data_IF_075158487701
#
_entry.id   IF_075158487701
#
_cell.length_a   1.000
_cell.length_b   1.000
_cell.length_c   1.000
_cell.angle_alpha   90.00
_cell.angle_beta   90.00
_cell.angle_gamma   90.00
#
_symmetry.space_group_name_H-M   'P 1'
#
loop_
_entity.id
_entity.type
_entity.pdbx_description
1 polymer ?
#
# COMPACT_ATOMS: atom_id res chain seq x y z
N UNK A 1 -51.11 72.05 14.91
CA UNK A 1 -50.16 70.29 14.45
C UNK A 1 -50.47 69.06 15.15
N UNK A 2 -51.67 68.48 15.26
CA UNK A 2 -51.81 67.34 14.73
C UNK A 2 -50.93 66.02 15.46
N UNK A 3 -51.64 65.41 16.27
CA UNK A 3 -51.73 63.76 16.03
C UNK A 3 -50.52 63.13 15.58
N UNK A 4 -50.48 61.82 16.14
CA UNK A 4 -51.40 60.60 16.72
C UNK A 4 -50.48 59.71 17.70
N UNK A 5 -50.97 58.84 18.58
CA UNK A 5 -51.25 57.34 18.74
C UNK A 5 -50.42 56.52 18.46
N UNK A 6 -50.38 55.00 18.98
CA UNK A 6 -49.90 54.41 19.15
C UNK A 6 -49.41 53.60 17.74
N UNK A 7 -47.93 51.85 17.94
CA UNK A 7 -48.13 50.70 17.70
C UNK A 7 -47.25 50.49 18.53
N UNK A 8 -47.21 49.19 19.41
CA UNK A 8 -46.20 48.23 19.68
C UNK A 8 -46.06 47.29 18.30
N UNK A 9 -45.10 46.75 17.80
CA UNK A 9 -44.82 45.37 17.10
C UNK A 9 -43.60 44.83 17.55
N UNK A 10 -43.48 43.84 18.25
CA UNK A 10 -42.01 42.85 18.47
C UNK A 10 -42.67 42.11 17.22
N UNK A 11 -41.42 42.18 16.60
CA UNK A 11 -40.69 41.17 15.12
C UNK A 11 -39.66 40.39 15.54
N UNK A 12 -39.91 38.79 15.92
CA UNK A 12 -39.38 37.86 16.70
C UNK A 12 -39.49 37.22 15.05
N UNK A 13 -38.12 37.45 14.16
CA UNK A 13 -37.86 36.23 13.34
C UNK A 13 -36.41 36.06 13.85
N UNK A 14 -35.96 34.74 14.18
CA UNK A 14 -36.86 33.44 13.74
C UNK A 14 -36.20 33.02 12.31
N UNK A 15 -34.73 32.31 12.32
CA UNK A 15 -34.69 31.26 11.42
C UNK A 15 -33.07 30.94 11.73
N UNK A 16 -32.98 29.66 12.44
CA UNK A 16 -31.07 29.36 12.31
C UNK A 16 -30.85 29.38 11.33
N UNK A 17 -29.61 29.75 10.61
CA UNK A 17 -28.55 29.11 9.66
C UNK A 17 -28.08 28.59 10.32
N UNK A 18 -28.56 26.95 9.96
CA UNK A 18 -27.95 25.86 10.38
C UNK A 18 -26.27 26.01 9.75
N UNK A 19 -25.06 25.76 11.05
CA UNK A 19 -23.95 26.17 10.91
C UNK A 19 -23.52 24.65 10.40
N UNK A 20 -24.18 23.66 9.25
CA UNK A 20 -24.08 22.71 9.31
C UNK A 20 -22.77 22.36 7.95
N UNK A 21 -22.16 23.74 7.58
CA UNK A 21 -21.11 23.57 6.51
C UNK A 21 -20.19 24.06 7.03
N UNK A 22 -20.05 24.40 8.45
CA UNK A 22 -18.25 24.75 8.71
C UNK A 22 -17.65 23.37 9.27
N UNK A 23 -18.42 23.16 10.30
CA UNK A 23 -17.21 21.71 11.23
C UNK A 23 -17.30 20.49 9.93
N UNK A 24 -17.88 20.20 8.94
CA UNK A 24 -17.63 19.52 7.92
C UNK A 24 -16.59 19.80 7.07
N UNK A 25 -16.82 21.01 6.81
CA UNK A 25 -15.28 21.57 5.70
C UNK A 25 -14.22 21.99 6.74
N UNK A 26 -14.12 22.00 7.53
CA UNK A 26 -13.14 22.46 8.26
C UNK A 26 -12.56 20.31 8.90
N UNK A 27 -13.79 18.97 8.44
CA UNK A 27 -13.07 18.03 9.01
C UNK A 27 -12.12 17.48 7.70
N UNK A 28 -12.75 17.76 6.57
CA UNK A 28 -12.49 17.72 5.48
C UNK A 28 -10.97 17.94 4.89
N UNK A 29 -10.91 19.58 5.37
CA UNK A 29 -9.60 20.10 5.35
C UNK A 29 -8.56 19.51 5.97
N UNK A 30 -9.03 19.33 7.46
CA UNK A 30 -8.03 18.45 8.37
C UNK A 30 -7.39 17.00 7.54
N UNK A 31 -8.68 16.42 6.58
CA UNK A 31 -8.30 14.99 5.92
C UNK A 31 -7.40 15.03 5.21
N UNK A 32 -7.43 16.27 4.36
CA UNK A 32 -6.35 16.58 3.31
C UNK A 32 -5.32 16.65 3.30
N UNK A 33 -5.09 17.53 5.28
CA UNK A 33 -3.16 17.17 5.04
C UNK A 33 -2.69 15.65 5.08
N UNK A 34 -3.39 14.54 5.97
CA UNK A 34 -3.39 13.63 5.94
C UNK A 34 -3.21 12.81 4.56
N UNK A 35 -3.31 13.60 3.50
CA UNK A 35 -3.20 12.97 2.49
C UNK A 35 -1.78 12.95 2.12
N UNK A 36 -1.19 11.88 1.38
CA UNK A 36 -0.05 11.23 1.04
C UNK A 36 0.02 10.80 -0.62
N UNK A 37 0.91 10.97 -1.26
CA UNK A 37 1.11 10.59 -2.58
C UNK A 37 2.42 9.44 -2.86
N UNK A 38 1.74 8.41 -3.60
CA UNK A 38 2.71 7.24 -3.73
C UNK A 38 3.17 7.07 -4.65
N UNK A 39 4.46 6.06 -5.25
CA UNK A 39 4.57 5.71 -6.42
C UNK A 39 5.43 4.44 -6.58
N UNK A 40 5.37 3.40 -7.36
CA UNK A 40 5.70 2.23 -7.45
C UNK A 40 6.64 2.61 -8.29
N UNK A 41 7.83 1.92 -8.32
CA UNK A 41 8.51 1.53 -9.78
C UNK A 41 9.55 0.22 -9.32
N UNK A 42 9.61 0.02 -10.47
CA UNK A 42 10.76 -1.54 -10.30
C UNK A 42 11.84 -0.90 -11.30
N UNK A 43 12.67 -2.38 -10.99
CA UNK A 43 14.06 -2.37 -12.18
C UNK A 43 14.69 -3.57 -11.47
N UNK A 44 15.91 -3.37 -12.25
CA UNK A 44 17.21 -4.82 -11.91
C UNK A 44 18.34 -3.84 -11.61
N UNK A 45 19.20 -4.48 -10.23
CA UNK A 45 20.22 -4.04 -9.68
C UNK A 45 21.32 -5.43 -10.32
N UNK A 46 22.21 -4.93 -10.56
CA UNK A 46 23.77 -5.70 -10.72
C UNK A 46 24.54 -5.11 -9.37
N UNK A 47 24.54 -6.18 -9.03
CA UNK A 47 25.56 -6.39 -7.46
C UNK A 47 26.91 -6.93 -7.92
N UNK A 48 27.93 -6.43 -7.54
CA UNK A 48 29.38 -7.05 -7.58
C UNK A 48 29.76 -7.77 -6.15
N UNK A 49 31.14 -8.29 -6.59
CA UNK A 49 31.25 -9.22 -5.17
C UNK A 49 31.24 -8.64 -4.11
N UNK A 50 31.66 -7.51 -3.73
CA UNK A 50 31.64 -6.91 -2.37
C UNK A 50 30.38 -6.34 -2.14
N UNK A 51 29.62 -6.46 -3.22
CA UNK A 51 27.97 -5.84 -2.10
C UNK A 51 27.60 -4.37 -2.94
N UNK A 52 28.62 -3.75 -3.66
CA UNK A 52 27.96 -2.54 -4.29
C UNK A 52 27.20 -2.98 -5.46
N UNK A 53 26.32 -1.72 -5.71
CA UNK A 53 25.81 -1.56 -6.68
C UNK A 53 26.54 -1.21 -7.74
N UNK A 54 26.66 -2.12 -8.76
CA UNK A 54 27.54 -1.60 -9.83
C UNK A 54 26.80 -1.14 -11.27
N UNK A 55 25.25 -1.99 -11.58
CA UNK A 55 24.70 -0.92 -12.37
C UNK A 55 23.03 -0.93 -11.85
N UNK A 56 22.49 -0.34 -12.03
CA UNK A 56 20.51 0.59 -11.74
C UNK A 56 20.56 0.23 -13.58
N UNK A 57 18.93 -0.40 -13.70
CA UNK A 57 18.13 -0.44 -14.68
C UNK A 57 17.10 -0.12 -13.92
N UNK A 58 16.43 1.29 -14.30
CA UNK A 58 15.24 1.43 -14.20
C UNK A 58 13.85 0.79 -15.25
N UNK A 59 12.99 0.13 -15.12
CA UNK A 59 12.17 -0.26 -15.88
C UNK A 59 11.04 1.10 -16.19
N UNK A 60 10.76 1.19 -17.86
CA UNK A 60 9.95 2.00 -17.57
C UNK A 60 10.45 3.71 -17.70
N UNK A 61 11.50 3.48 -17.60
CA UNK A 61 11.87 4.94 -17.30
C UNK A 61 11.87 6.09 -18.05
N UNK A 62 11.15 5.69 -19.26
CA UNK A 62 10.79 7.19 -20.46
C UNK A 62 9.86 7.11 -19.67
N UNK A 63 8.43 6.67 -18.48
CA UNK A 63 7.28 6.46 -18.35
C UNK A 63 7.55 7.28 -16.72
N UNK A 64 8.67 7.90 -16.07
CA UNK A 64 9.02 8.39 -14.90
C UNK A 64 9.70 9.64 -15.28
N UNK A 65 9.54 10.86 -14.54
CA UNK A 65 9.60 12.33 -14.57
C UNK A 65 11.15 12.33 -14.43
N UNK A 66 12.44 13.16 -14.97
CA UNK A 66 13.69 12.99 -15.39
C UNK A 66 14.16 13.17 -13.91
N UNK A 67 13.78 13.73 -12.75
CA UNK A 67 14.06 14.17 -11.73
C UNK A 67 14.35 13.52 -10.07
N UNK A 68 12.50 12.62 -10.54
CA UNK A 68 12.43 11.34 -9.92
C UNK A 68 12.66 10.66 -10.19
N UNK A 69 13.63 10.06 -11.37
CA UNK A 69 13.85 8.55 -11.34
C UNK A 69 15.72 9.12 -11.53
N UNK A 70 15.95 10.45 -11.69
CA UNK A 70 17.93 10.30 -11.10
C UNK A 70 17.91 10.60 -9.54
N UNK A 71 16.94 10.86 -9.25
CA UNK A 71 17.17 11.00 -7.56
C UNK A 71 16.64 9.31 -6.92
N UNK A 72 15.93 8.66 -7.69
CA UNK A 72 15.82 6.88 -7.63
C UNK A 72 17.51 6.47 -7.83
N UNK A 73 17.75 6.62 -9.04
CA UNK A 73 19.45 6.11 -9.51
C UNK A 73 20.75 6.50 -8.77
N UNK A 74 20.48 7.98 -8.04
CA UNK A 74 21.79 8.37 -7.33
C UNK A 74 21.19 7.05 -5.73
N UNK A 75 20.28 7.25 -5.26
CA UNK A 75 20.05 6.30 -3.96
C UNK A 75 19.90 5.07 -3.92
N UNK A 76 19.81 4.42 -5.46
CA UNK A 76 20.00 2.95 -5.73
C UNK A 76 21.48 2.61 -5.70
N UNK A 77 22.49 3.58 -6.49
CA UNK A 77 23.60 3.35 -6.70
C UNK A 77 24.68 3.78 -5.13
N UNK A 78 23.65 4.69 -3.97
CA UNK A 78 24.49 4.34 -2.65
C UNK A 78 24.38 2.88 -2.17
N UNK A 79 23.26 2.26 -2.45
CA UNK A 79 23.46 1.41 -1.67
C UNK A 79 24.32 0.17 -1.54
N UNK A 80 24.54 -0.56 -0.28
CA UNK A 80 25.34 -1.87 -0.17
C UNK A 80 24.72 -3.08 0.18
N UNK A 81 24.57 -3.92 -0.47
CA UNK A 81 24.56 -5.39 -0.01
C UNK A 81 25.31 -6.72 0.79
N UNK A 82 24.39 -7.30 1.55
CA UNK A 82 26.14 -8.15 2.06
C UNK A 82 26.34 -8.76 0.68
N UNK A 83 27.46 -9.20 0.52
CA UNK A 83 27.99 -9.95 -0.23
C UNK A 83 27.27 -11.54 -0.62
N UNK A 84 27.33 -11.81 -2.18
CA UNK A 84 26.62 -12.93 -1.99
C UNK A 84 27.43 -14.43 -2.59
N UNK A 85 27.24 -15.28 -1.79
CA UNK A 85 28.10 -16.28 -1.81
C UNK A 85 27.48 -17.82 -2.38
N UNK A 86 28.28 -18.24 -2.87
CA UNK A 86 28.24 -19.61 -3.94
C UNK A 86 29.21 -20.45 -3.23
N UNK A 87 29.17 -21.29 -2.75
CA UNK A 87 30.43 -21.99 -2.31
C UNK A 87 31.40 -21.48 -1.78
N UNK A 88 30.87 -20.42 -0.29
CA UNK A 88 32.24 -19.79 0.06
C UNK A 88 32.32 -18.76 -0.52
N UNK A 89 32.63 -18.71 -1.81
CA UNK A 89 33.03 -17.70 -3.04
C UNK A 89 32.14 -16.69 -3.01
N UNK A 90 32.65 -15.09 -2.82
CA UNK A 90 32.22 -13.90 -3.14
C UNK A 90 31.63 -14.17 -4.77
N UNK A 91 30.41 -13.27 -5.20
CA UNK A 91 30.42 -13.56 -6.68
C UNK A 91 29.42 -12.70 -7.21
N UNK A 92 29.46 -12.13 -8.49
CA UNK A 92 28.46 -10.80 -9.07
C UNK A 92 26.91 -11.63 -8.64
N UNK A 93 25.84 -10.96 -8.48
CA UNK A 93 24.53 -11.10 -8.22
C UNK A 93 23.59 -10.37 -9.44
N UNK A 94 22.47 -10.27 -9.52
CA UNK A 94 21.35 -9.74 -9.88
C UNK A 94 19.91 -9.55 -9.16
N UNK A 95 19.35 -8.87 -8.72
CA UNK A 95 18.51 -8.96 -8.09
C UNK A 95 17.21 -7.64 -9.11
N UNK A 96 15.79 -8.35 -8.73
CA UNK A 96 14.93 -7.38 -9.14
C UNK A 96 14.74 -6.30 -8.32
N UNK A 97 14.04 -4.98 -8.30
CA UNK A 97 13.83 -4.63 -6.75
C UNK A 97 12.22 -3.88 -7.52
N UNK A 98 11.30 -3.68 -6.35
CA UNK A 98 10.67 -2.78 -6.16
C UNK A 98 10.51 -1.60 -5.39
N UNK A 99 10.42 -0.62 -5.91
CA UNK A 99 10.55 0.59 -4.96
C UNK A 99 9.35 0.77 -4.89
N UNK A 100 8.90 1.61 -3.80
CA UNK A 100 8.22 2.31 -3.02
C UNK A 100 8.59 3.96 -3.06
N UNK A 101 7.76 5.06 -3.63
CA UNK A 101 8.39 6.12 -3.23
C UNK A 101 7.08 7.15 -2.96
N UNK A 102 7.40 7.50 -1.57
CA UNK A 102 6.51 8.21 -0.92
C UNK A 102 6.66 10.02 -1.00
N UNK A 103 6.09 11.08 -1.34
CA UNK A 103 6.08 12.21 -1.43
C UNK A 103 4.98 12.62 -0.20
N UNK A 104 6.05 13.56 1.31
CA UNK A 104 5.51 14.08 2.23
C UNK A 104 4.79 15.30 1.90
N UNK A 105 3.40 15.35 2.44
CA UNK A 105 3.22 16.49 2.27
C UNK A 105 2.54 17.42 0.91
N UNK A 106 1.11 17.40 0.20
CA UNK A 106 0.86 18.12 -1.43
C UNK A 106 0.75 19.25 -1.02
N UNK A 107 0.56 19.82 0.04
CA UNK A 107 0.38 21.27 0.81
C UNK A 107 1.64 22.39 0.73
N UNK A 108 2.66 21.69 1.09
CA UNK A 108 4.27 23.00 1.09
C UNK A 108 4.51 23.24 -0.61
N UNK A 109 5.32 24.02 -0.13
CA UNK A 109 6.44 25.30 -1.74
C UNK A 109 7.63 23.73 -2.27
N UNK A 110 7.25 22.87 -1.04
CA UNK A 110 8.57 21.94 -1.66
C UNK A 110 8.14 20.45 -1.27
N UNK A 111 8.03 19.74 -2.44
CA UNK A 111 7.71 17.98 -2.00
C UNK A 111 8.85 17.54 -1.62
N UNK A 112 9.24 16.61 -0.48
CA UNK A 112 9.85 15.79 -0.25
C UNK A 112 9.74 14.72 -0.50
N UNK A 113 10.53 13.49 -1.78
CA UNK A 113 10.09 12.58 -1.80
C UNK A 113 11.46 11.50 -1.17
N UNK A 114 10.98 10.29 -0.65
CA UNK A 114 12.17 9.44 -0.11
C UNK A 114 11.70 7.99 -0.64
N UNK A 115 12.45 7.13 -0.73
CA UNK A 115 12.40 5.50 -1.13
C UNK A 115 11.71 5.22 0.47
N UNK A 116 10.58 4.63 0.11
CA UNK A 116 9.87 4.04 2.22
C UNK A 116 9.67 2.86 2.01
N UNK A 117 10.19 2.15 0.44
CA UNK A 117 10.38 0.84 1.09
C UNK A 117 10.32 0.32 -0.41
N UNK A 118 11.25 -0.88 0.08
CA UNK A 118 12.45 -1.40 -1.11
C UNK A 118 12.03 -3.20 -1.34
N UNK A 119 12.03 -3.74 -2.14
CA UNK A 119 11.76 -5.55 -2.21
C UNK A 119 12.50 -6.35 -3.17
N UNK A 120 13.51 -6.92 -2.65
CA UNK A 120 14.32 -7.26 -3.77
C UNK A 120 13.90 -8.95 -4.22
N UNK A 121 14.04 -9.42 -4.80
CA UNK A 121 13.61 -10.63 -5.42
C UNK A 121 13.91 -11.18 -6.51
N UNK A 122 14.60 -12.62 -6.88
CA UNK A 122 15.28 -13.47 -7.89
C UNK A 122 14.75 -12.66 -9.48
N UNK A 123 15.56 -12.30 -10.33
CA UNK A 123 15.40 -12.13 -11.38
C UNK A 123 14.35 -12.83 -12.13
N UNK A 124 13.12 -12.60 -12.44
CA UNK A 124 11.92 -13.86 -13.35
C UNK A 124 12.94 -14.29 -14.41
N UNK A 125 13.02 -15.17 -14.71
CA UNK A 125 12.90 -15.57 -16.24
C UNK A 125 11.40 -15.92 -16.27
N UNK A 126 11.10 -15.23 -17.37
CA UNK A 126 9.14 -14.89 -17.62
C UNK A 126 8.55 -16.70 -17.40
N UNK A 127 9.35 -17.66 -17.41
CA UNK A 127 8.62 -19.15 -17.44
C UNK A 127 9.12 -19.93 -16.42
N UNK A 128 9.72 -19.38 -15.37
CA UNK A 128 9.75 -20.46 -13.81
C UNK A 128 9.03 -19.83 -12.84
N UNK A 129 7.73 -20.69 -13.01
CA UNK A 129 7.05 -20.74 -11.75
C UNK A 129 7.98 -21.06 -10.66
N UNK A 130 8.22 -19.86 -9.38
CA UNK A 130 8.63 -20.62 -8.47
C UNK A 130 7.67 -21.49 -7.33
N UNK A 131 8.30 -22.77 -7.29
CA UNK A 131 7.66 -23.44 -6.05
C UNK A 131 8.10 -22.95 -4.48
N UNK A 132 8.89 -21.70 -4.66
CA UNK A 132 9.28 -21.47 -3.13
C UNK A 132 8.44 -20.45 -2.61
N UNK A 133 7.32 -20.25 -3.26
CA UNK A 133 6.12 -19.15 -3.00
C UNK A 133 4.93 -19.51 -3.11
N UNK A 134 4.17 -18.75 -1.98
CA UNK A 134 2.57 -19.11 -1.94
C UNK A 134 2.50 -18.56 -3.21
N UNK A 135 1.41 -19.19 -3.60
CA UNK A 135 0.83 -18.96 -4.98
C UNK A 135 -0.93 -18.38 -4.84
N UNK A 136 -1.80 -17.70 -5.17
CA UNK A 136 -3.16 -17.98 -5.51
C UNK A 136 -3.47 -18.60 -6.37
N UNK A 137 -4.73 -19.64 -5.78
CA UNK A 137 -5.36 -20.87 -6.52
C UNK A 137 -6.50 -20.11 -6.69
N UNK A 138 -7.03 -19.93 -5.51
CA UNK A 138 -8.62 -19.42 -6.32
C UNK A 138 -9.03 -18.12 -5.36
N UNK A 139 -8.89 -16.96 -6.00
CA UNK A 139 -8.82 -15.84 -5.19
C UNK A 139 -10.16 -15.18 -5.74
N UNK A 140 -11.10 -15.17 -5.41
CA UNK A 140 -12.52 -14.43 -6.37
C UNK A 140 -12.35 -13.50 -5.96
N UNK A 141 -11.78 -12.13 -6.23
CA UNK A 141 -12.61 -10.77 -5.78
C UNK A 141 -13.80 -10.29 -5.20
N UNK A 142 -13.59 -9.71 -3.83
CA UNK A 142 -14.81 -8.96 -3.32
C UNK A 142 -15.58 -8.59 -3.83
N UNK A 143 -17.24 -8.40 -3.78
CA UNK A 143 -18.11 -7.62 -4.41
C UNK A 143 -17.88 -6.26 -3.22
N UNK A 144 -18.40 -5.42 -4.25
CA UNK A 144 -18.27 -3.88 -3.89
C UNK A 144 -19.53 -3.86 -2.88
N UNK A 145 -19.02 -3.24 -1.95
CA UNK A 145 -20.33 -2.67 -0.48
C UNK A 145 -21.11 -1.82 -1.12
N UNK A 146 -22.81 -2.24 -1.12
CA UNK A 146 -23.44 -1.59 -1.75
C UNK A 146 -23.40 0.40 -0.82
N UNK A 147 -23.28 0.48 0.69
CA UNK A 147 -23.03 1.33 1.26
C UNK A 147 -21.55 2.68 0.75
N UNK A 148 -20.52 1.44 0.21
CA UNK A 148 -19.70 2.22 -0.64
C UNK A 148 -19.87 3.04 -1.87
N UNK A 149 -20.78 2.12 -2.60
CA UNK A 149 -21.14 2.11 -3.87
C UNK A 149 -22.05 3.45 -4.19
N UNK A 150 -23.24 3.38 -2.92
CA UNK A 150 -23.64 4.23 -2.80
C UNK A 150 -23.11 5.74 -2.71
N UNK A 151 -22.01 5.85 -2.26
CA UNK A 151 -21.61 7.05 -1.82
C UNK A 151 -20.28 7.56 -2.91
N UNK A 152 -20.20 6.65 -4.04
CA UNK A 152 -18.36 6.15 -4.69
C UNK A 152 -17.26 6.58 -3.94
N UNK A 153 -17.46 5.56 -2.48
CA UNK A 153 -16.55 5.41 -1.81
C UNK A 153 -15.12 4.97 -2.32
N UNK A 154 -13.83 4.96 -2.34
CA UNK A 154 -12.94 4.12 -3.19
C UNK A 154 -11.88 3.86 -2.24
N UNK A 155 -11.02 2.92 -2.53
CA UNK A 155 -9.87 3.00 -1.76
C UNK A 155 -9.37 1.32 -2.22
N UNK A 156 -8.28 1.05 -1.15
CA UNK A 156 -7.24 -0.50 -1.05
C UNK A 156 -7.51 -1.04 0.38
N UNK A 157 -8.03 -2.08 0.44
CA UNK A 157 -8.12 -3.14 1.70
C UNK A 157 -6.57 -3.75 1.81
N UNK A 158 -5.33 -3.72 2.69
CA UNK A 158 -4.55 -4.59 2.42
C UNK A 158 -4.89 -5.57 3.29
N UNK A 159 -5.06 -7.04 3.13
CA UNK A 159 -5.11 -7.91 3.96
C UNK A 159 -3.20 -9.11 4.25
N UNK A 160 -3.88 -9.22 5.53
CA UNK A 160 -2.50 -10.22 5.72
C UNK A 160 -3.70 -11.30 6.16
N UNK A 161 -3.20 -12.36 5.09
CA UNK A 161 -3.79 -14.24 5.28
C UNK A 161 -2.72 -14.73 5.86
N UNK A 162 -2.93 -15.77 6.55
CA UNK A 162 -2.70 -16.93 7.73
C UNK A 162 -2.62 -18.39 6.47
N UNK A 163 -1.99 -18.66 5.43
CA UNK A 163 -1.90 -19.48 5.05
C UNK A 163 -1.68 -21.07 5.97
N UNK A 164 -2.27 -21.86 5.47
CA UNK A 164 -2.03 -22.88 6.35
C UNK A 164 -1.51 -24.15 5.10
N UNK A 165 -0.81 -25.08 5.40
CA UNK A 165 0.04 -26.27 4.63
C UNK A 165 -0.95 -27.48 3.69
N UNK A 166 -2.31 -26.74 4.06
CA UNK A 166 -3.91 -27.22 3.07
C UNK A 166 -3.93 -26.27 1.84
N UNK A 167 -3.39 -25.45 2.14
CA UNK A 167 -3.46 -23.51 0.44
C UNK A 167 -4.80 -23.21 1.65
N UNK A 168 -5.45 -23.91 2.94
CA UNK A 168 -6.62 -22.95 2.96
C UNK A 168 -6.06 -21.64 3.92
N UNK A 169 -7.36 -20.60 3.87
CA UNK A 169 -6.96 -19.61 5.04
C UNK A 169 -7.37 -20.46 6.24
N UNK A 170 -6.57 -20.23 7.57
CA UNK A 170 -6.68 -20.25 8.85
C UNK A 170 -7.14 -19.25 9.42
N UNK A 171 -6.65 -17.94 8.85
CA UNK A 171 -6.74 -16.43 9.31
C UNK A 171 -6.88 -15.46 8.29
N UNK A 172 -7.48 -14.40 8.53
CA UNK A 172 -8.08 -13.55 7.84
C UNK A 172 -7.59 -11.82 8.67
N UNK A 173 -6.90 -11.03 8.43
CA UNK A 173 -7.18 -9.21 9.05
C UNK A 173 -7.52 -8.59 7.62
N UNK A 174 -7.54 -7.17 8.16
CA UNK A 174 -7.38 -5.98 6.85
C UNK A 174 -6.28 -5.51 7.79
N UNK A 175 -5.01 -5.55 7.57
CA UNK A 175 -3.94 -4.64 8.05
C UNK A 175 -3.77 -3.47 8.05
N UNK A 176 -4.06 -2.68 6.96
CA UNK A 176 -4.59 -1.31 6.49
C UNK A 176 -6.26 -1.04 5.46
N UNK A 177 -7.11 0.04 5.80
CA UNK A 177 -7.26 0.30 4.84
C UNK A 177 -7.54 1.37 3.85
N UNK A 178 -6.52 1.95 3.14
CA UNK A 178 -5.85 3.47 2.71
C UNK A 178 -7.49 3.82 1.25
N UNK A 179 -7.58 4.87 1.65
CA UNK A 179 -9.33 5.80 1.07
C UNK A 179 -8.66 6.97 -0.12
N UNK A 180 -8.90 6.43 -1.19
CA UNK A 180 -8.67 7.30 -2.73
C UNK A 180 -9.52 8.86 -2.56
N UNK A 181 -10.43 8.87 -1.54
CA UNK A 181 -11.36 9.84 -1.46
C UNK A 181 -11.63 10.72 -0.28
N UNK A 182 -11.80 11.67 -0.77
CA UNK A 182 -11.83 12.83 0.67
C UNK A 182 -13.36 13.18 1.00
N UNK A 183 -13.61 12.57 2.13
CA UNK A 183 -15.04 12.93 3.19
C UNK A 183 -14.85 13.53 4.57
N UNK A 184 -16.13 13.79 4.66
CA UNK A 184 -15.89 14.06 6.84
C UNK A 184 -15.13 12.42 7.52
N UNK A 185 -14.54 12.42 8.58
CA UNK A 185 -13.97 11.09 9.58
C UNK A 185 -14.95 10.29 9.36
N UNK A 186 -16.26 10.20 9.88
CA UNK A 186 -16.97 9.78 10.18
C UNK A 186 -17.61 8.59 8.82
N UNK A 187 -17.79 9.20 7.62
CA UNK A 187 -17.68 8.67 6.46
C UNK A 187 -16.54 7.95 6.05
N UNK A 188 -15.41 8.43 6.23
CA UNK A 188 -13.63 8.06 5.96
C UNK A 188 -13.96 6.28 7.01
N UNK A 189 -13.90 6.55 7.89
CA UNK A 189 -14.15 5.35 8.65
C UNK A 189 -15.40 4.39 8.58
N UNK A 190 -16.58 4.74 8.33
CA UNK A 190 -17.31 4.16 7.94
C UNK A 190 -16.77 2.87 6.20
N UNK A 191 -16.32 3.77 5.41
CA UNK A 191 -15.98 3.32 4.08
C UNK A 191 -14.44 2.33 4.78
N UNK A 192 -13.70 2.36 5.73
CA UNK A 192 -12.59 1.82 5.88
C UNK A 192 -13.29 0.37 6.63
N UNK A 193 -14.61 0.43 7.47
CA UNK A 193 -15.32 -0.49 8.18
C UNK A 193 -15.91 -1.73 6.82
N UNK A 194 -16.34 -0.81 6.19
CA UNK A 194 -17.50 -1.86 4.82
C UNK A 194 -16.61 -2.66 4.27
N UNK A 195 -15.36 -1.90 3.51
CA UNK A 195 -14.56 -2.09 2.49
C UNK A 195 -13.59 -3.27 3.15
N UNK A 196 -13.37 -3.18 4.29
CA UNK A 196 -12.80 -4.28 5.22
C UNK A 196 -13.36 -5.53 5.21
N UNK A 197 -14.57 -5.53 5.85
CA UNK A 197 -15.14 -6.68 6.03
C UNK A 197 -15.21 -7.42 4.72
N UNK A 198 -16.02 -6.60 3.86
CA UNK A 198 -16.39 -7.19 2.66
C UNK A 198 -14.68 -8.24 2.04
N UNK A 199 -13.73 -7.58 2.09
CA UNK A 199 -12.36 -8.02 1.81
C UNK A 199 -12.26 -9.43 2.61
N UNK A 200 -12.34 -8.37 3.65
CA UNK A 200 -11.99 -9.88 5.15
C UNK A 200 -12.94 -11.39 4.80
N UNK A 201 -14.01 -11.08 4.48
CA UNK A 201 -15.32 -12.24 4.56
C UNK A 201 -15.20 -12.90 3.33
N UNK A 202 -14.73 -12.16 2.31
CA UNK A 202 -14.46 -13.13 0.87
C UNK A 202 -13.18 -13.84 1.24
N UNK A 203 -11.79 -13.59 1.99
CA UNK A 203 -10.67 -14.08 1.51
C UNK A 203 -10.80 -14.42 2.77
N UNK A 204 -11.34 -15.19 3.40
CA UNK A 204 -11.97 -16.55 3.83
C UNK A 204 -12.02 -17.68 2.98
N UNK A 205 -12.35 -17.26 2.12
CA UNK A 205 -12.70 -18.57 1.21
C UNK A 205 -11.60 -18.76 -0.04
N UNK A 206 -10.80 -18.27 0.06
CA UNK A 206 -9.32 -17.90 -0.86
C UNK A 206 -8.94 -19.53 -0.87
N UNK A 207 -7.68 -19.87 -1.42
CA UNK A 207 -7.14 -20.51 -1.37
C UNK A 207 -5.94 -20.69 -1.95
N UNK A 208 -4.79 -21.24 -1.45
CA UNK A 208 -3.82 -20.66 -2.52
C UNK A 208 -2.83 -22.36 -2.35
N UNK A 209 -1.60 -22.21 -3.20
CA UNK A 209 -0.88 -23.52 -3.32
C UNK A 209 0.35 -23.10 -2.26
N UNK A 210 0.63 -23.80 -1.00
CA UNK A 210 1.76 -23.24 -0.61
C UNK A 210 3.39 -24.06 -1.40
N UNK A 211 4.55 -23.10 -0.53
CA UNK A 211 5.70 -23.46 -1.29
C UNK A 211 5.73 -25.39 -0.56
N UNK A 212 6.74 -25.57 -2.10
CA UNK A 212 6.85 -26.99 -1.90
C UNK A 212 8.52 -27.60 -2.02
N UNK A 213 9.37 -26.28 -1.88
CA UNK A 213 10.97 -25.92 -2.13
C UNK A 213 10.85 -24.68 -1.44
N UNK A 214 12.12 -24.59 -1.49
CA UNK A 214 12.70 -23.36 -0.84
C UNK A 214 12.75 -23.87 0.96
N UNK A 215 13.23 -22.65 1.88
CA UNK A 215 13.23 -22.70 3.24
C UNK A 215 12.56 -22.57 4.19
N UNK A 216 11.20 -22.21 3.14
CA UNK A 216 10.38 -22.38 4.11
C UNK A 216 9.37 -23.24 3.90
N UNK A 217 9.27 -24.00 3.02
CA UNK A 217 8.48 -25.29 2.49
C UNK A 217 7.85 -26.10 3.77
N UNK A 218 8.44 -26.33 4.77
CA UNK A 218 7.94 -26.89 5.86
C UNK A 218 7.51 -25.85 6.72
N UNK A 219 6.97 -25.10 7.03
CA UNK A 219 6.69 -24.11 7.90
C UNK A 219 5.08 -24.43 7.80
N UNK A 220 4.53 -24.28 9.63
CA UNK A 220 3.36 -24.62 9.76
C UNK A 220 1.97 -23.86 8.99
N UNK A 221 2.38 -22.50 8.87
CA UNK A 221 1.50 -21.32 7.94
C UNK A 221 2.53 -20.64 7.30
N UNK A 222 2.20 -19.51 6.46
CA UNK A 222 2.61 -18.57 6.01
C UNK A 222 1.61 -17.15 5.82
N UNK A 223 2.29 -16.22 6.17
CA UNK A 223 1.59 -14.69 6.20
C UNK A 223 1.58 -14.67 4.41
N UNK A 224 0.91 -13.94 4.22
CA UNK A 224 0.62 -13.28 2.60
C UNK A 224 0.13 -12.42 3.01
N UNK A 225 0.60 -11.20 2.05
CA UNK A 225 -0.13 -9.90 2.01
C UNK A 225 -0.51 -9.47 0.69
N UNK A 226 -1.93 -9.38 0.71
CA UNK A 226 -3.13 -9.33 -0.56
C UNK A 226 -3.44 -7.72 -0.63
N UNK A 227 -3.51 -7.09 -1.79
CA UNK A 227 -4.01 -5.84 -1.98
C UNK A 227 -5.13 -6.48 -2.72
N UNK A 228 -6.52 -5.41 -2.15
CA UNK A 228 -7.86 -5.65 -2.97
C UNK A 228 -8.27 -4.19 -2.93
N UNK A 229 -8.51 -3.93 -3.92
CA UNK A 229 -8.54 -2.16 -4.51
C UNK A 229 -10.08 -2.22 -5.16
N UNK A 230 -10.70 -1.20 -4.50
CA UNK A 230 -11.76 -0.63 -4.69
C UNK A 230 -12.11 0.51 -5.66
N UNK A 231 -12.40 0.26 -6.70
CA UNK A 231 -12.16 1.68 -8.01
C UNK A 231 -13.27 1.10 -8.85
N UNK A 232 -14.17 2.56 -9.37
CA UNK A 232 -15.26 3.05 -10.06
C UNK A 232 -14.67 2.72 -11.64
N UNK A 233 -13.25 3.19 -11.52
CA UNK A 233 -12.75 3.54 -12.83
C UNK A 233 -11.48 2.24 -13.18
N UNK A 234 -11.11 1.89 -14.56
CA UNK A 234 -10.26 1.00 -14.78
C UNK A 234 -9.32 1.42 -15.03
N UNK A 235 -8.90 2.51 -14.06
CA UNK A 235 -7.36 3.15 -14.17
C UNK A 235 -6.44 1.94 -13.48
N UNK A 236 -5.94 1.27 -14.82
CA UNK A 236 -4.79 0.55 -14.52
C UNK A 236 -3.97 1.53 -13.22
N UNK A 237 -3.31 0.97 -12.56
CA UNK A 237 -2.13 1.48 -11.66
C UNK A 237 -0.73 1.71 -12.82
N UNK A 238 -0.98 2.85 -13.40
CA UNK A 238 -0.34 3.25 -14.19
C UNK A 238 1.32 3.40 -13.25
N UNK A 239 2.25 2.82 -13.96
CA UNK A 239 3.92 2.75 -13.91
C UNK A 239 4.04 3.87 -13.50
N UNK A 240 4.67 4.48 -12.87
CA UNK A 240 5.95 5.73 -12.75
C UNK A 240 4.66 7.07 -12.52
N UNK A 241 3.54 6.68 -12.37
CA UNK A 241 2.62 7.81 -11.86
C UNK A 241 2.30 8.28 -10.16
N UNK A 242 2.00 9.01 -9.85
CA UNK A 242 1.80 9.21 -8.48
C UNK A 242 0.57 9.24 -8.26
N UNK A 243 0.01 8.40 -6.94
CA UNK A 243 -1.19 8.21 -6.34
C UNK A 243 -1.26 8.84 -5.08
N UNK A 244 -2.20 9.64 -5.35
CA UNK A 244 -2.93 10.18 -3.42
C UNK A 244 -3.59 9.34 -3.18
N UNK A 245 -3.64 9.28 -1.67
CA UNK A 245 -4.46 8.25 -0.61
C UNK A 245 -4.45 8.75 0.64
N UNK A 246 -5.29 8.61 1.27
CA UNK A 246 -5.31 9.03 2.64
C UNK A 246 -5.18 7.44 3.26
N UNK A 247 -4.32 7.49 4.15
CA UNK A 247 -3.88 6.76 5.02
C UNK A 247 -5.30 5.79 5.98
N UNK A 248 -5.40 4.32 6.22
CA UNK A 248 -5.93 3.93 7.43
C UNK A 248 -4.71 3.97 8.58
N UNK A 249 -4.96 3.90 9.72
CA UNK A 249 -4.81 2.76 11.00
C UNK A 249 -4.23 1.71 10.70
N UNK A 250 -3.57 1.31 11.21
CA UNK A 250 -2.19 -0.09 10.45
C UNK A 250 -2.59 -0.88 11.91
N UNK A 251 -3.34 -2.16 11.91
CA UNK A 251 -3.55 -2.93 12.46
C UNK A 251 -2.62 -4.57 12.42
N UNK A 252 -2.21 -5.06 13.82
CA UNK A 252 -1.46 -6.06 13.55
C UNK A 252 -2.01 -6.92 13.75
N UNK A 253 -1.97 -8.42 12.99
CA UNK A 253 -1.83 -9.49 12.98
C UNK A 253 -1.49 -10.27 14.18
N UNK A 254 -2.31 -10.83 14.72
CA UNK A 254 -2.41 -11.23 16.05
C UNK A 254 -1.49 -12.87 16.24
N UNK A 255 -1.22 -13.25 14.92
CA UNK A 255 0.12 -14.64 14.67
C UNK A 255 1.07 -14.07 14.66
N UNK A 256 1.30 -12.58 14.25
CA UNK A 256 2.87 -12.22 14.27
C UNK A 256 3.29 -11.63 15.29
N UNK A 257 4.45 -12.15 16.01
CA UNK A 257 5.16 -12.04 16.86
C UNK A 257 6.72 -11.96 16.74
N UNK A 258 7.23 -11.40 18.09
CA UNK A 258 8.49 -10.81 17.44
C UNK A 258 9.08 -9.62 16.58
N UNK A 259 10.45 -10.64 15.74
CA UNK A 259 10.43 -9.44 14.62
C UNK A 259 10.13 -9.60 13.98
N UNK A 260 8.89 -10.49 13.55
CA UNK A 260 7.91 -10.37 12.39
C UNK A 260 7.12 -9.01 12.67
N UNK A 261 6.52 -8.88 13.93
CA UNK A 261 5.49 -7.74 14.22
C UNK A 261 6.08 -6.18 13.92
N UNK A 262 7.41 -6.44 13.91
CA UNK A 262 7.97 -5.29 13.46
C UNK A 262 8.13 -4.74 11.78
N UNK A 263 8.19 -5.89 11.21
CA UNK A 263 8.12 -5.84 9.50
C UNK A 263 7.22 -5.03 8.97
N UNK A 264 7.56 -3.93 8.45
CA UNK A 264 6.48 -3.22 8.18
C UNK A 264 6.51 -3.24 6.39
N UNK A 265 6.11 -4.36 5.75
CA UNK A 265 6.18 -4.05 4.41
C UNK A 265 4.97 -2.95 3.54
N UNK A 266 5.15 -2.67 2.12
CA UNK A 266 5.02 -2.01 1.27
C UNK A 266 2.84 -1.55 1.66
N UNK A 267 2.53 -0.75 2.18
CA UNK A 267 1.24 -0.48 1.98
C UNK A 267 0.57 -0.21 0.84
N UNK A 268 1.01 -0.29 -0.59
CA UNK A 268 0.48 -0.21 -1.95
C UNK A 268 1.71 -1.42 -2.38
N UNK A 269 0.67 -2.34 -2.96
CA UNK A 269 1.31 -3.82 -3.63
C UNK A 269 -0.32 -3.55 -5.17
N UNK A 270 0.63 -3.98 -6.30
CA UNK A 270 0.36 -4.17 -7.52
C UNK A 270 -1.20 -5.08 -6.65
N UNK A 271 -2.01 -4.89 -7.68
CA UNK A 271 -3.70 -5.97 -7.24
C UNK A 271 -3.37 -6.98 -7.83
N UNK A 272 -3.87 -7.93 -7.37
CA UNK A 272 -3.93 -8.96 -7.60
C UNK A 272 -2.55 -10.13 -7.23
N UNK A 273 -1.83 -9.32 -6.64
CA UNK A 273 -0.69 -10.47 -6.53
C UNK A 273 -0.89 -11.14 -4.79
N UNK A 274 -0.11 -12.13 -4.63
CA UNK A 274 0.31 -12.76 -3.65
C UNK A 274 1.82 -11.93 -3.30
N UNK A 275 1.75 -11.65 -2.04
CA UNK A 275 3.16 -11.37 -1.26
C UNK A 275 3.65 -11.82 -0.28
N UNK A 276 4.17 -12.83 0.09
CA UNK A 276 4.93 -13.74 1.15
C UNK A 276 5.78 -12.51 2.26
N UNK A 277 4.80 -11.95 3.61
CA UNK A 277 5.53 -11.61 4.28
C UNK A 277 7.12 -12.10 5.59
N UNK A 278 7.80 -11.50 5.50
CA UNK A 278 8.57 -11.88 6.30
C UNK A 278 9.91 -12.45 5.21
N UNK A 279 9.43 -12.43 3.96
CA UNK A 279 10.51 -13.42 2.92
C UNK A 279 11.95 -12.39 2.64
N UNK A 280 12.98 -12.69 2.93
CA UNK A 280 14.17 -12.33 2.61
C UNK A 280 15.21 -12.91 1.82
N UNK A 281 14.59 -13.82 0.67
CA UNK A 281 15.20 -14.77 -0.64
C UNK A 281 16.08 -13.70 -1.29
N UNK A 282 15.32 -12.02 -1.53
CA UNK A 282 16.89 -11.08 -2.20
C UNK A 282 17.55 -11.21 -1.35
N UNK A 283 19.04 -10.36 -2.09
CA UNK A 283 19.92 -10.19 -1.44
C UNK A 283 20.12 -9.03 -0.15
N UNK A 284 20.57 -9.06 1.32
CA UNK A 284 20.60 -8.39 2.40
C UNK A 284 21.15 -7.06 2.11
N UNK A 285 20.22 -6.29 2.10
CA UNK A 285 21.02 -4.57 2.28
C UNK A 285 21.00 -3.98 3.43
N UNK A 286 22.40 -3.47 3.36
CA UNK A 286 22.92 -3.19 4.70
C UNK A 286 22.83 -1.55 5.04
N UNK A 287 22.63 -0.71 3.93
CA UNK A 287 22.12 0.31 3.92
C UNK A 287 20.96 0.84 4.37
N UNK A 288 20.72 2.35 4.53
CA UNK A 288 19.41 2.50 5.05
C UNK A 288 18.95 2.81 3.18
N UNK A 289 17.78 3.03 3.24
CA UNK A 289 16.49 3.41 1.55
C UNK A 289 16.99 4.34 1.24
N UNK A 290 17.23 5.34 1.85
CA UNK A 290 17.84 6.63 1.51
C UNK A 290 16.98 7.43 2.31
#
# INVERSE_FOLDING_TARGET
>A
MRSSLFLALALALGSGATCIGSADAQTVREVRKQMEASMTLSGVINIGREGQVEDFQLDGRDKVAADVASMVDGTVRSWRFEPVRVDGKAVPARTEVRLRLLADSLTGTTMQIRVADANFGPVSDENRLSSDDVRGLKMRAPAYPERAAAIRGQGEVLLLVKVGRDGKVADVIAERTNLTVVAPERQMQMLRDVLAKASVSTARSWTFNPPTTGANKDDAFWTVRVPVRYDFSKREERYGRWSAYIPGPRQQAPWRTGEDANATGTDLLPEGGVYMVGRNDGPRLLTPLG
#
